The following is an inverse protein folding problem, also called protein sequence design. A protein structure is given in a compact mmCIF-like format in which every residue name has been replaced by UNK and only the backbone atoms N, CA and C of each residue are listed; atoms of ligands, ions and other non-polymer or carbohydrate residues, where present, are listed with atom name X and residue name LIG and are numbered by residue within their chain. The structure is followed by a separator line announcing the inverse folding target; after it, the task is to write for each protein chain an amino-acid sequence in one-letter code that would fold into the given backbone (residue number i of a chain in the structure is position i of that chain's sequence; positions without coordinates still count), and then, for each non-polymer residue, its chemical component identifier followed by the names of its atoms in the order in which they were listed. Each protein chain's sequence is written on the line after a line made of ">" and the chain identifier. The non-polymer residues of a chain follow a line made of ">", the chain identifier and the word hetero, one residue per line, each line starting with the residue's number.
data_IF_022101994373
#
_entry.id   IF_022101994373
#
_cell.length_a   1.000
_cell.length_b   1.000
_cell.length_c   1.000
_cell.angle_alpha   90.00
_cell.angle_beta   90.00
_cell.angle_gamma   90.00
#
_symmetry.space_group_name_H-M   'P 1'
#
loop_
_entity.id
_entity.type
_entity.pdbx_description
1 polymer ?
#
# COMPACT_ATOMS: atom_id res chain seq x y z
N UNK A 1 -4.59 -4.47 -29.26
CA UNK A 1 -4.76 -6.17 -28.51
C UNK A 1 -3.79 -6.47 -28.04
N UNK A 2 -3.50 -6.38 -26.48
CA UNK A 2 -2.22 -6.95 -25.67
C UNK A 2 -2.54 -8.51 -25.61
N UNK A 3 -1.21 -9.34 -26.06
CA UNK A 3 -1.89 -10.68 -25.67
C UNK A 3 -2.07 -11.21 -24.11
N UNK A 4 -2.69 -12.29 -23.71
CA UNK A 4 -2.89 -12.49 -23.41
C UNK A 4 -1.90 -13.73 -23.10
N UNK A 5 -1.45 -13.26 -21.48
CA UNK A 5 0.05 -14.09 -21.51
C UNK A 5 -1.20 -15.38 -20.00
N UNK A 6 -2.03 -16.26 -20.51
CA UNK A 6 -2.61 -17.78 -19.97
C UNK A 6 -1.58 -18.57 -19.33
N UNK A 7 -1.11 -18.00 -17.80
CA UNK A 7 0.05 -19.12 -17.52
C UNK A 7 -0.53 -20.57 -17.69
N UNK A 8 0.46 -21.41 -17.93
CA UNK A 8 0.83 -22.60 -17.91
C UNK A 8 -0.31 -23.31 -16.76
N UNK A 9 -1.02 -24.53 -16.93
CA UNK A 9 -1.84 -25.00 -15.93
C UNK A 9 -1.13 -25.60 -14.52
N UNK A 10 0.28 -25.17 -14.65
CA UNK A 10 0.72 -25.81 -13.11
C UNK A 10 1.77 -24.88 -12.48
N UNK A 11 1.71 -23.54 -13.11
CA UNK A 11 2.41 -22.71 -12.48
C UNK A 11 1.90 -22.87 -10.97
N UNK A 12 2.86 -22.59 -9.78
CA UNK A 12 2.63 -22.34 -8.54
C UNK A 12 2.26 -21.07 -8.45
N UNK A 13 0.73 -21.25 -7.57
CA UNK A 13 0.66 -19.24 -7.50
C UNK A 13 1.73 -18.19 -6.59
N UNK A 14 2.61 -18.99 -6.05
CA UNK A 14 3.83 -18.25 -5.37
C UNK A 14 4.81 -17.03 -6.83
N UNK A 15 5.14 -18.98 -7.67
CA UNK A 15 5.91 -18.28 -8.58
C UNK A 15 5.19 -17.28 -9.59
N UNK A 16 3.75 -17.11 -9.47
CA UNK A 16 3.10 -16.30 -10.40
C UNK A 16 3.26 -14.88 -9.94
N UNK A 17 2.76 -15.07 -8.51
CA UNK A 17 3.44 -13.77 -7.85
C UNK A 17 4.54 -12.82 -7.67
N UNK A 18 5.54 -13.78 -7.38
CA UNK A 18 6.88 -13.13 -7.88
C UNK A 18 7.33 -12.87 -9.34
N UNK A 19 6.21 -13.63 -10.39
CA UNK A 19 6.44 -12.77 -11.78
C UNK A 19 5.73 -11.27 -11.66
N UNK A 20 4.65 -11.77 -11.06
CA UNK A 20 3.92 -10.07 -10.88
C UNK A 20 4.49 -9.31 -9.99
N UNK A 21 5.28 -9.14 -9.24
CA UNK A 21 6.18 -8.30 -8.21
C UNK A 21 7.05 -7.75 -8.88
N UNK A 22 7.86 -8.68 -9.70
CA UNK A 22 9.10 -7.81 -10.73
C UNK A 22 8.08 -7.48 -11.90
N UNK A 23 7.13 -7.51 -12.21
CA UNK A 23 6.53 -6.51 -13.27
C UNK A 23 6.14 -5.28 -13.29
N UNK A 24 5.29 -5.45 -12.03
CA UNK A 24 4.94 -4.24 -11.34
C UNK A 24 6.43 -3.66 -10.52
N UNK A 25 6.90 -4.07 -9.82
CA UNK A 25 8.36 -3.26 -9.65
C UNK A 25 8.73 -2.78 -10.93
N UNK A 26 9.24 -3.04 -12.29
CA UNK A 26 9.63 -2.14 -12.93
C UNK A 26 8.47 -1.05 -13.89
N UNK A 27 7.23 -1.47 -13.75
CA UNK A 27 6.13 -0.57 -13.89
C UNK A 27 6.59 0.74 -13.16
N UNK A 28 6.48 0.35 -11.62
CA UNK A 28 6.81 1.68 -10.96
C UNK A 28 7.98 2.48 -11.09
N UNK A 29 9.01 1.84 -11.04
CA UNK A 29 10.60 2.26 -11.81
C UNK A 29 10.34 3.15 -13.10
N UNK A 30 9.62 2.43 -13.91
CA UNK A 30 9.01 3.33 -15.03
C UNK A 30 8.19 4.75 -14.98
N UNK A 31 7.49 5.06 -13.68
CA UNK A 31 6.41 5.77 -13.62
C UNK A 31 5.18 5.31 -14.01
N UNK A 32 5.08 3.62 -14.52
CA UNK A 32 3.63 2.98 -15.00
C UNK A 32 2.82 2.83 -14.27
N UNK A 33 2.53 3.89 -12.92
CA UNK A 33 1.94 3.60 -11.50
C UNK A 33 0.53 2.92 -12.07
N UNK A 34 0.01 3.29 -12.75
CA UNK A 34 -1.90 2.64 -13.26
C UNK A 34 -1.63 0.79 -13.82
N UNK A 35 -0.42 0.80 -14.49
CA UNK A 35 -0.01 -0.80 -14.68
C UNK A 35 0.36 -1.79 -13.97
N UNK A 36 1.01 -1.16 -12.75
CA UNK A 36 1.83 -1.50 -11.52
C UNK A 36 0.61 -1.89 -10.75
N UNK A 37 -0.77 -1.12 -10.89
CA UNK A 37 -1.48 -1.29 -9.95
C UNK A 37 -3.03 -2.36 -10.76
N UNK A 38 -2.81 -2.13 -12.09
CA UNK A 38 -3.01 -3.48 -13.04
C UNK A 38 -2.69 -5.05 -12.29
N UNK A 39 -1.07 -5.08 -12.27
CA UNK A 39 -0.62 -6.22 -12.36
C UNK A 39 -0.86 -6.66 -10.72
N UNK A 40 -0.69 -5.72 -9.68
CA UNK A 40 -0.82 -6.06 -8.20
C UNK A 40 -2.92 -6.74 -8.08
N UNK A 41 -4.06 -6.41 -8.90
CA UNK A 41 -5.34 -6.80 -8.58
C UNK A 41 -5.61 -7.68 -10.11
N UNK A 42 -4.83 -8.28 -11.01
CA UNK A 42 -4.73 -9.18 -11.36
C UNK A 42 -4.52 -10.41 -10.22
N UNK A 43 -2.95 -10.43 -9.57
CA UNK A 43 -2.65 -11.03 -9.02
C UNK A 43 -3.55 -11.44 -7.37
N UNK A 44 -4.05 -10.66 -7.26
CA UNK A 44 -5.47 -10.71 -5.86
C UNK A 44 -6.66 -11.16 -6.42
N UNK A 45 -6.81 -11.42 -7.63
CA UNK A 45 -8.25 -12.04 -8.48
C UNK A 45 -7.75 -13.83 -8.58
N UNK A 46 -6.21 -14.04 -8.52
CA UNK A 46 -6.27 -15.39 -8.08
C UNK A 46 -6.52 -16.64 -6.70
N UNK A 47 -8.06 -16.93 -6.39
CA UNK A 47 -8.27 -17.42 -6.12
C UNK A 47 -6.86 -18.46 -4.95
N UNK A 48 -5.57 -18.38 -5.54
CA UNK A 48 -4.33 -19.93 -5.23
C UNK A 48 -3.66 -18.74 -4.13
N UNK A 49 -3.60 -17.00 -4.74
CA UNK A 49 -3.50 -16.40 -3.71
C UNK A 49 -3.92 -16.28 -2.61
N UNK A 50 -4.94 -16.04 -2.40
CA UNK A 50 -6.04 -15.68 -1.28
C UNK A 50 -5.85 -17.44 0.30
N UNK A 51 -5.67 -18.06 -0.88
CA UNK A 51 -5.21 -19.20 0.27
C UNK A 51 -3.96 -19.12 0.90
N UNK A 52 -2.73 -18.32 0.26
CA UNK A 52 -1.44 -17.60 0.90
C UNK A 52 -1.57 -16.40 1.49
N UNK A 53 -2.10 -16.50 2.53
CA UNK A 53 -2.11 -15.35 3.55
C UNK A 53 -1.19 -14.20 3.67
N UNK A 54 -0.01 -14.55 3.70
CA UNK A 54 1.23 -13.90 3.78
C UNK A 54 1.50 -13.05 2.17
N UNK A 55 1.23 -13.67 1.31
CA UNK A 55 1.40 -13.46 -0.27
C UNK A 55 0.25 -12.37 -0.28
N UNK A 56 -0.96 -12.59 0.05
CA UNK A 56 -2.03 -11.70 0.09
C UNK A 56 -1.97 -10.80 0.52
N UNK A 57 -1.19 -10.65 1.74
CA UNK A 57 -1.09 -9.32 2.52
C UNK A 57 -0.11 -8.25 1.82
N UNK A 58 1.09 -8.99 1.65
CA UNK A 58 1.70 -8.32 0.51
C UNK A 58 1.23 -7.69 -0.74
N UNK A 59 0.79 -8.86 -1.21
CA UNK A 59 -0.27 -7.88 -2.49
C UNK A 59 -1.28 -6.89 -2.37
N UNK A 60 -1.90 -6.96 -1.28
CA UNK A 60 -2.72 -5.39 -0.81
C UNK A 60 -1.86 -4.42 -0.60
N UNK A 61 -1.01 -5.15 0.73
CA UNK A 61 0.30 -3.37 1.02
C UNK A 61 0.89 -2.84 -0.37
N UNK A 62 1.36 -3.74 -1.32
CA UNK A 62 1.81 -3.22 -2.45
C UNK A 62 0.78 -2.37 -3.77
N UNK A 63 -0.01 -3.30 -3.93
CA UNK A 63 -1.36 -2.78 -4.73
C UNK A 63 -1.80 -1.30 -3.50
N UNK A 64 -1.60 -1.17 -2.65
CA UNK A 64 -2.28 0.24 -1.96
C UNK A 64 -1.12 1.31 -1.87
N UNK A 65 0.02 1.08 -2.12
CA UNK A 65 1.49 1.63 -2.42
C UNK A 65 1.07 2.14 -3.40
N UNK A 66 1.00 0.92 -4.61
CA UNK A 66 0.79 1.62 -5.99
C UNK A 66 -0.03 2.33 -6.50
N UNK A 67 -1.55 2.03 -5.88
CA UNK A 67 -2.35 3.30 -6.15
C UNK A 67 -2.27 4.67 -5.46
N UNK A 68 -1.27 4.95 -4.13
CA UNK A 68 -1.02 5.97 -3.70
C UNK A 68 0.06 6.84 -4.71
N UNK A 69 1.25 5.89 -5.44
CA UNK A 69 1.98 6.72 -6.21
C UNK A 69 0.93 7.20 -7.62
N UNK A 70 -0.10 5.98 -8.15
CA UNK A 70 -0.32 6.90 -9.17
C UNK A 70 -1.63 7.95 -8.84
N UNK A 71 -2.13 8.42 -7.08
CA UNK A 71 -2.73 9.66 -6.90
C UNK A 71 -1.80 10.31 -6.66
N UNK A 72 -0.27 10.47 -6.45
CA UNK A 72 0.58 11.62 -6.37
C UNK A 72 0.83 12.17 -7.62
N UNK A 73 1.02 11.65 -8.98
CA UNK A 73 1.09 11.84 -10.17
C UNK A 73 0.21 12.23 -10.46
N UNK A 74 -1.33 11.89 -10.15
CA UNK A 74 -2.36 12.89 -11.11
C UNK A 74 -2.81 14.36 -10.69
N UNK A 75 -2.49 15.28 -11.86
CA UNK A 75 -3.11 16.84 -11.58
C UNK A 75 -4.88 16.56 -11.51
N UNK A 76 -5.27 16.04 -11.42
CA UNK A 76 -7.08 16.14 -11.08
C UNK A 76 -6.86 15.84 -9.61
N UNK A 77 -7.40 16.19 -8.79
CA UNK A 77 -7.19 16.95 -7.40
C UNK A 77 -8.49 15.62 -7.08
N UNK A 78 -9.49 15.19 -7.97
CA UNK A 78 -11.10 14.73 -7.78
C UNK A 78 -10.81 13.31 -8.19
N UNK A 79 -9.47 12.99 -9.25
CA UNK A 79 -9.18 11.47 -9.63
C UNK A 79 -8.05 11.16 -8.43
N UNK A 80 -7.03 12.17 -8.24
CA UNK A 80 -6.72 11.92 -6.94
C UNK A 80 -7.15 11.68 -5.96
N UNK A 81 -8.12 11.90 -5.60
CA UNK A 81 -8.65 11.42 -3.90
C UNK A 81 -9.33 10.39 -4.11
N UNK A 82 -9.91 9.81 -5.88
CA UNK A 82 -10.96 8.79 -5.51
C UNK A 82 -9.62 7.46 -5.32
N UNK A 83 -8.32 7.63 -6.62
CA UNK A 83 -7.21 6.84 -5.79
C UNK A 83 -7.06 6.62 -4.63
N UNK A 84 -6.79 7.58 -3.94
CA UNK A 84 -6.41 7.84 -2.03
C UNK A 84 -7.48 6.77 -1.50
N UNK A 85 -8.84 7.17 -2.15
CA UNK A 85 -9.82 6.37 -0.92
C UNK A 85 -9.64 4.78 -1.42
N UNK A 86 -9.56 4.29 -2.85
CA UNK A 86 -9.21 3.10 -3.06
C UNK A 86 -7.97 2.21 -2.37
N UNK A 87 -6.99 3.06 -2.18
CA UNK A 87 -5.53 3.01 -1.63
C UNK A 87 -5.88 2.57 -0.42
N UNK A 88 -6.23 3.41 0.78
CA UNK A 88 -7.35 3.58 1.87
C UNK A 88 -8.37 2.03 2.11
N UNK A 89 -8.67 2.09 1.25
CA UNK A 89 -9.83 0.33 1.42
C UNK A 89 -9.16 -0.69 0.77
N UNK A 90 -8.48 -0.93 -0.02
CA UNK A 90 -7.21 -1.92 -0.16
C UNK A 90 -6.22 -2.25 1.40
N UNK A 91 -5.74 -0.99 1.92
CA UNK A 91 -4.88 -1.17 2.47
C UNK A 91 -5.74 -1.53 3.94
N UNK A 92 -6.68 -1.25 4.76
CA UNK A 92 -7.77 -1.34 5.76
C UNK A 92 -7.52 -2.74 5.52
N UNK A 93 -8.25 -3.34 4.45
CA UNK A 93 -8.39 -4.88 4.11
C UNK A 93 -6.87 -5.60 4.17
N UNK A 94 -6.06 -4.93 4.00
CA UNK A 94 -4.97 -5.46 4.12
C UNK A 94 -4.67 -6.09 5.90
N UNK A 95 -4.63 -4.73 6.25
CA UNK A 95 -4.80 -4.55 7.64
C UNK A 95 -5.66 -5.79 8.72
N UNK A 96 -7.06 -5.79 8.09
CA UNK A 96 -7.88 -6.69 8.88
C UNK A 96 -7.25 -8.13 8.60
N UNK A 97 -6.87 -8.77 7.54
CA UNK A 97 -6.18 -10.13 7.07
C UNK A 97 -4.62 -10.60 7.91
N UNK A 98 -4.44 -9.11 8.27
CA UNK A 98 -2.95 -8.97 9.00
C UNK A 98 -2.93 -8.89 10.85
N UNK A 99 -4.47 -8.80 11.39
CA UNK A 99 -4.62 -8.38 12.57
C UNK A 99 -3.80 -9.47 13.28
N UNK A 100 -3.14 -9.33 14.35
CA UNK A 100 -2.33 -9.85 15.44
C UNK A 100 -1.19 -10.28 14.67
N UNK A 101 -0.96 -9.78 13.79
CA UNK A 101 0.18 -10.05 13.24
C UNK A 101 1.15 -9.62 13.07
N UNK A 102 2.59 -10.41 13.73
CA UNK A 102 3.93 -9.68 13.91
C UNK A 102 4.78 -9.86 12.43
N UNK A 103 4.26 -9.90 11.74
CA UNK A 103 5.08 -9.50 10.66
C UNK A 103 5.60 -8.36 9.74
N UNK A 104 6.82 -8.01 8.96
CA UNK A 104 6.92 -6.32 8.95
C UNK A 104 6.19 -6.04 7.94
N UNK A 105 5.18 -6.59 6.64
CA UNK A 105 4.30 -6.31 6.33
C UNK A 105 3.66 -5.58 7.09
N UNK A 106 2.79 -5.86 8.22
CA UNK A 106 2.10 -5.46 8.66
C UNK A 106 2.04 -3.45 9.09
N UNK A 107 3.97 -3.43 9.93
CA UNK A 107 4.09 -2.29 9.69
C UNK A 107 3.81 -1.55 8.93
N UNK A 108 4.30 -1.93 7.38
CA UNK A 108 4.17 -1.50 6.15
C UNK A 108 3.01 -1.06 5.62
N UNK A 109 2.07 -1.97 5.95
CA UNK A 109 0.24 -2.10 5.87
C UNK A 109 0.24 -0.38 6.62
N UNK A 110 0.39 -0.41 8.20
CA UNK A 110 0.24 0.79 8.46
C UNK A 110 0.75 1.99 8.42
N UNK A 111 2.07 2.22 8.24
CA UNK A 111 2.84 3.03 7.25
C UNK A 111 2.44 3.69 6.08
N UNK A 112 1.77 2.97 4.58
CA UNK A 112 0.98 2.84 3.76
C UNK A 112 -0.56 3.95 4.29
N UNK A 113 -0.52 3.16 4.96
CA UNK A 113 -2.11 3.71 6.03
C UNK A 113 -2.27 5.42 6.09
N UNK A 114 -0.76 5.45 6.61
CA UNK A 114 -0.94 6.60 7.46
C UNK A 114 -0.47 8.20 6.30
N UNK A 115 -0.18 7.00 4.80
CA UNK A 115 0.80 8.34 3.84
C UNK A 115 -0.59 8.25 3.17
N UNK A 116 -1.88 7.69 3.21
CA UNK A 116 -2.96 7.43 2.32
C UNK A 116 -3.82 8.61 3.22
N UNK A 117 -3.65 8.80 4.30
CA UNK A 117 -4.41 9.40 5.44
C UNK A 117 -4.02 10.92 5.14
N UNK A 118 -2.79 11.45 5.03
CA UNK A 118 -2.05 12.45 5.12
C UNK A 118 -2.76 12.67 3.55
N UNK A 119 -2.07 12.57 2.48
CA UNK A 119 -2.71 12.54 1.15
C UNK A 119 -3.97 13.04 0.94
N UNK A 120 -4.93 11.95 1.77
CA UNK A 120 -6.49 12.72 1.61
C UNK A 120 -6.65 14.38 2.12
N UNK A 121 -5.67 14.21 3.36
CA UNK A 121 -6.00 15.54 4.16
C UNK A 121 -5.02 16.58 3.46
N UNK A 122 -4.48 16.07 2.66
CA UNK A 122 -3.76 17.53 1.73
C UNK A 122 -4.70 17.81 0.71
N UNK A 123 -5.71 17.04 0.15
CA UNK A 123 -6.65 17.55 -0.71
C UNK A 123 -8.15 17.94 0.22
N UNK A 124 -8.57 17.38 1.26
CA UNK A 124 -9.51 17.83 1.60
C UNK A 124 -9.73 18.62 2.62
N UNK A 125 -8.38 18.62 3.53
CA UNK A 125 -8.12 19.23 4.96
C UNK A 125 -9.11 18.99 6.30
N UNK A 126 -9.93 17.60 5.93
CA UNK A 126 -10.36 17.18 7.39
C UNK A 126 -9.61 16.57 7.88
N UNK A 127 -9.66 17.10 9.86
CA UNK A 127 -8.72 16.63 10.52
C UNK A 127 -8.75 15.28 11.33
N UNK A 128 -10.15 14.77 10.63
CA UNK A 128 -9.84 13.44 11.23
C UNK A 128 -8.95 12.19 10.33
N UNK A 129 -8.46 12.93 9.02
CA UNK A 129 -7.56 11.95 8.23
C UNK A 129 -5.92 12.50 9.14
N UNK A 130 -5.96 13.48 9.91
CA UNK A 130 -4.74 13.36 10.55
C UNK A 130 -4.69 12.40 11.45
N UNK A 131 -5.63 12.66 12.13
CA UNK A 131 -6.09 11.60 13.69
C UNK A 131 -5.83 10.16 13.01
N UNK A 132 -6.47 10.09 12.45
CA UNK A 132 -6.40 8.45 11.16
C UNK A 132 -4.91 7.93 10.83
N UNK A 133 -4.13 9.06 10.18
CA UNK A 133 -2.43 8.83 10.23
C UNK A 133 -1.55 8.47 11.49
N UNK A 134 -2.38 9.49 12.29
CA UNK A 134 -1.68 9.28 13.75
C UNK A 134 -1.68 7.71 14.08
N UNK A 135 -2.77 7.50 13.95
CA UNK A 135 -3.29 5.97 14.96
C UNK A 135 -3.05 4.99 14.12
N UNK A 136 -2.45 4.95 12.85
CA UNK A 136 -1.55 4.36 11.59
C UNK A 136 -0.40 4.00 12.50
N UNK A 137 -0.15 4.97 12.55
CA UNK A 137 1.81 5.27 12.60
C UNK A 137 2.23 5.01 14.42
N UNK A 138 0.93 5.08 15.15
CA UNK A 138 1.39 4.88 16.72
C UNK A 138 1.11 2.92 16.67
N UNK A 139 0.34 2.64 15.74
CA UNK A 139 0.15 1.07 15.88
C UNK A 139 1.48 0.85 14.68
N UNK A 140 2.13 1.71 13.97
CA UNK A 140 3.20 0.86 12.92
C UNK A 140 4.64 0.81 13.86
N UNK A 141 4.62 1.77 15.05
CA UNK A 141 6.03 2.15 15.62
C UNK A 141 6.56 1.00 16.33
N UNK A 142 5.49 0.13 17.04
CA UNK A 142 6.57 -1.06 17.51
C UNK A 142 6.57 -2.13 16.99
N UNK A 143 6.14 -2.03 15.77
CA UNK A 143 6.49 -2.95 14.76
C UNK A 143 7.69 -2.81 14.04
N UNK A 144 7.35 -1.87 13.51
CA UNK A 144 9.12 -1.36 12.97
C UNK A 144 10.38 -1.31 13.65
N UNK A 145 9.79 -0.87 14.89
CA UNK A 145 11.55 -1.06 15.86
C UNK A 145 11.62 -2.65 16.32
N UNK A 146 10.83 -3.42 16.17
CA UNK A 146 10.88 -4.95 15.83
C UNK A 146 11.48 -5.86 14.10
N UNK A 147 11.52 -5.30 13.71
CA UNK A 147 11.71 -6.09 12.68
C UNK A 147 13.04 -4.92 11.63
N UNK A 148 12.80 -3.79 11.08
CA UNK A 148 14.13 -3.24 10.40
C UNK A 148 14.31 -1.68 10.43
N UNK A 149 15.64 -1.17 10.96
CA UNK A 149 15.64 0.13 10.82
C UNK A 149 15.39 1.15 10.02
N UNK A 150 15.69 0.11 8.59
CA UNK A 150 15.20 1.23 6.84
C UNK A 150 13.33 1.55 7.24
N UNK A 151 12.50 0.51 7.86
CA UNK A 151 11.44 0.59 8.19
C UNK A 151 10.80 1.78 9.27
N UNK A 152 11.89 2.12 10.07
CA UNK A 152 11.81 2.53 11.27
C UNK A 152 11.79 3.71 11.24
N UNK A 153 13.12 3.66 10.03
CA UNK A 153 13.75 5.51 9.53
C UNK A 153 12.29 6.01 8.70
N UNK A 154 11.92 5.36 7.87
CA UNK A 154 10.57 5.42 6.80
C UNK A 154 9.57 5.77 7.81
N UNK A 155 8.66 5.30 8.67
CA UNK A 155 7.92 6.04 9.69
C UNK A 155 7.85 6.69 9.74
N UNK A 156 9.01 7.28 10.93
CA UNK A 156 9.71 8.42 11.59
C UNK A 156 9.55 9.69 10.36
N UNK A 157 9.87 9.41 9.17
CA UNK A 157 9.73 10.72 8.05
C UNK A 157 8.46 10.94 8.06
N UNK A 158 7.31 9.91 7.98
CA UNK A 158 6.04 9.95 8.12
C UNK A 158 5.73 10.43 9.37
N UNK A 159 5.59 10.20 10.14
CA UNK A 159 5.63 10.86 11.64
C UNK A 159 5.85 12.63 11.68
N UNK A 160 7.23 12.57 11.12
CA UNK A 160 7.80 14.36 10.76
C UNK A 160 7.21 15.01 9.78
N UNK A 161 5.96 14.19 8.56
CA UNK A 161 5.18 15.08 7.62
C UNK A 161 4.17 15.33 8.16
N UNK A 162 3.67 14.34 9.11
CA UNK A 162 2.59 14.81 9.86
C UNK A 162 2.27 15.81 10.74
N UNK A 163 3.71 15.67 11.66
CA UNK A 163 3.89 16.88 12.47
C UNK A 163 4.02 18.36 11.96
N UNK A 164 4.66 18.40 10.77
CA UNK A 164 4.44 20.07 10.27
C UNK A 164 3.17 19.96 9.60
N UNK A 165 1.94 19.16 9.47
CA UNK A 165 0.68 20.00 9.55
C UNK A 165 -0.10 20.40 10.44
N UNK A 166 0.31 20.13 11.70
CA UNK A 166 0.18 20.23 12.90
C UNK A 166 1.52 20.86 13.90
N UNK A 167 2.03 21.91 14.06
CA UNK A 167 2.82 22.84 14.04
C UNK A 167 2.80 23.01 15.59
N UNK A 168 1.36 22.32 16.50
CA UNK A 168 1.20 23.16 18.02
C UNK A 168 0.82 21.60 18.90
N UNK A 169 2.08 20.98 19.31
CA UNK A 169 2.21 20.50 20.63
C UNK A 169 3.47 20.78 20.97
#
# INVERSE_FOLDING_TARGET
>A
MAPDIVPPPDTDPGDLFHQHLVQARDAIAAGHYAEAVATYQACLGDPGLAARLHLHVEALANCGAALLREAMAEPDANLAARRIDRAIAVLVQARTVSVGSTSPVAATVLGNLALAHLGRHAIGRNEADLLSARIALDEADPLGKRHDAEVLDWLRSIGAALARQHPGE
#
